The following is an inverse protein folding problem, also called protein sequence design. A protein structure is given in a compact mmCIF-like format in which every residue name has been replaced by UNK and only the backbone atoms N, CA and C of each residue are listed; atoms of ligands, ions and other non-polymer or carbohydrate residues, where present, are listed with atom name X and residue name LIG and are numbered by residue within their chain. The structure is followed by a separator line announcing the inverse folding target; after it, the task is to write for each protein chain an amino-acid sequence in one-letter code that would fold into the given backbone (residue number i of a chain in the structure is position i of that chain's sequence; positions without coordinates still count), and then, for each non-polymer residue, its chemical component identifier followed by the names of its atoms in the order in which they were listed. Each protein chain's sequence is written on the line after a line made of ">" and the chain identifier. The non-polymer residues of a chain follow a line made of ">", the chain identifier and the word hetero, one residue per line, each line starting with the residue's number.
data_IF_159394866833
#
_entry.id   IF_159394866833
#
_cell.length_a   1.000
_cell.length_b   1.000
_cell.length_c   1.000
_cell.angle_alpha   90.00
_cell.angle_beta   90.00
_cell.angle_gamma   90.00
#
_symmetry.space_group_name_H-M   'P 1'
#
loop_
_entity.id
_entity.type
_entity.pdbx_description
1 polymer ?
#
# COMPACT_ATOMS: atom_id res chain seq x y z
N UNK A 1 -13.60 20.04 9.09
CA UNK A 1 -12.58 19.40 8.84
C UNK A 1 -12.81 18.23 7.66
N UNK A 2 -11.99 18.20 7.01
CA UNK A 2 -12.37 17.70 5.61
C UNK A 2 -11.63 16.39 5.80
N UNK A 3 -12.23 15.40 5.40
CA UNK A 3 -12.44 13.93 5.70
C UNK A 3 -11.96 13.41 4.97
N UNK A 4 -11.50 12.43 4.57
CA UNK A 4 -10.35 11.21 3.37
C UNK A 4 -9.50 10.33 4.34
N UNK A 5 -9.35 9.61 3.10
CA UNK A 5 -8.69 7.74 3.46
C UNK A 5 -6.79 8.57 4.00
N UNK A 6 -6.64 7.98 5.09
CA UNK A 6 -5.48 8.17 5.19
C UNK A 6 -4.43 6.51 5.60
N UNK A 7 -3.01 6.95 5.30
CA UNK A 7 -2.41 5.57 5.00
C UNK A 7 -0.73 6.11 6.10
N UNK A 8 -0.53 5.48 6.72
CA UNK A 8 0.64 5.37 7.48
C UNK A 8 1.73 4.51 6.90
N UNK A 9 3.15 5.25 6.73
CA UNK A 9 4.07 4.41 6.22
C UNK A 9 5.37 4.46 7.06
N UNK A 10 6.01 3.18 7.76
CA UNK A 10 6.99 3.12 8.56
C UNK A 10 8.57 3.06 8.12
N UNK A 11 9.02 4.00 8.13
CA UNK A 11 10.04 4.05 7.40
C UNK A 11 11.15 2.73 8.11
N UNK A 12 12.07 2.01 7.45
CA UNK A 12 12.67 0.77 7.96
C UNK A 12 13.78 0.96 9.04
N UNK A 13 14.17 2.23 9.00
CA UNK A 13 15.60 2.59 9.62
C UNK A 13 15.48 2.77 11.12
N UNK A 14 14.16 3.76 11.18
CA UNK A 14 14.32 4.68 12.31
C UNK A 14 12.87 4.38 12.68
N UNK A 15 11.58 3.04 12.30
CA UNK A 15 10.60 2.82 12.62
C UNK A 15 9.33 3.93 13.13
N UNK A 16 10.29 5.62 12.46
CA UNK A 16 8.60 6.26 12.18
C UNK A 16 8.01 6.38 11.75
N UNK A 17 6.66 6.53 12.05
CA UNK A 17 5.76 6.50 10.44
C UNK A 17 5.52 8.44 10.36
N UNK A 18 5.46 7.91 8.94
CA UNK A 18 4.56 9.20 8.22
C UNK A 18 3.23 8.66 7.43
N UNK A 19 2.54 10.11 7.66
CA UNK A 19 1.38 9.83 7.56
C UNK A 19 0.22 10.64 5.88
N UNK A 20 0.11 9.87 5.20
CA UNK A 20 -0.61 10.76 3.88
C UNK A 20 -2.07 10.68 4.19
N UNK A 21 -2.73 11.61 3.63
CA UNK A 21 -4.22 11.76 3.35
C UNK A 21 -4.65 12.15 2.21
N UNK A 22 -5.70 11.66 1.35
CA UNK A 22 -5.81 11.64 0.94
C UNK A 22 -7.70 11.90 0.96
N UNK A 23 -8.16 13.40 0.41
CA UNK A 23 -9.30 14.21 0.36
C UNK A 23 -9.89 13.43 -0.47
N UNK A 24 -10.96 12.40 -0.40
CA UNK A 24 -12.30 12.39 -1.08
C UNK A 24 -13.65 12.45 0.02
N UNK A 25 -14.18 13.84 -0.08
CA UNK A 25 -15.10 14.46 0.67
C UNK A 25 -16.38 13.96 0.43
N UNK A 26 -16.60 12.57 -0.70
CA UNK A 26 -17.95 12.38 -0.63
C UNK A 26 -17.92 10.94 -0.51
N UNK A 27 -17.25 10.78 -0.32
CA UNK A 27 -16.91 8.88 -0.70
C UNK A 27 -16.21 8.68 1.25
N UNK A 28 -16.86 7.78 1.92
CA UNK A 28 -16.80 6.84 3.60
C UNK A 28 -16.40 5.69 2.86
N UNK A 29 -15.87 5.15 1.87
CA UNK A 29 -15.34 3.72 1.82
C UNK A 29 -15.12 3.54 -0.02
N UNK A 30 -13.51 3.01 -0.75
CA UNK A 30 -13.45 2.60 -1.61
C UNK A 30 -12.57 1.32 -1.54
N UNK A 31 -12.10 1.02 -2.61
CA UNK A 31 -11.36 -0.33 -2.76
C UNK A 31 -9.84 0.58 -3.17
N UNK A 32 -9.11 -0.82 -2.09
CA UNK A 32 -8.05 -0.03 -1.77
C UNK A 32 -7.22 0.05 -3.08
N UNK A 33 -7.23 -0.33 -4.09
CA UNK A 33 -6.40 0.45 -5.25
C UNK A 33 -6.59 1.77 -5.92
N UNK A 34 -8.37 1.84 -5.47
CA UNK A 34 -8.36 3.49 -5.69
C UNK A 34 -7.77 4.72 -4.74
N UNK A 35 -7.79 3.79 -3.49
CA UNK A 35 -7.15 4.74 -1.89
C UNK A 35 -5.20 5.00 -2.39
N UNK A 36 -5.16 3.82 -2.97
CA UNK A 36 -3.19 3.82 -2.76
C UNK A 36 -2.89 4.81 -4.16
N UNK A 37 -3.84 4.59 -5.28
CA UNK A 37 -3.67 5.73 -6.02
C UNK A 37 -3.85 6.73 -5.78
N UNK A 38 -4.85 7.59 -5.09
CA UNK A 38 -5.44 8.52 -4.58
C UNK A 38 -4.50 8.96 -3.84
N UNK A 39 -3.53 8.27 -2.96
CA UNK A 39 -2.59 8.53 -1.99
C UNK A 39 -1.50 9.23 -3.10
N UNK A 40 -0.90 8.25 -3.84
CA UNK A 40 0.25 8.04 -4.47
C UNK A 40 0.11 9.06 -5.71
N UNK A 41 -0.85 9.35 -6.78
CA UNK A 41 -1.08 10.56 -7.50
C UNK A 41 -1.37 10.98 -7.40
N UNK A 42 -2.65 11.93 -6.60
CA UNK A 42 -3.27 12.28 -7.11
C UNK A 42 -3.19 13.94 -6.42
N UNK A 43 -3.52 15.19 -7.14
CA UNK A 43 -3.01 16.28 -6.41
C UNK A 43 -4.27 16.30 -5.73
N UNK A 44 -5.41 15.88 -4.85
CA UNK A 44 -5.81 16.22 -3.67
C UNK A 44 -5.67 15.02 -2.29
N UNK A 45 -4.20 15.77 -1.76
CA UNK A 45 -3.66 14.71 -1.03
C UNK A 45 -3.09 16.22 -0.25
N UNK A 46 -2.49 15.70 1.36
CA UNK A 46 -1.86 16.28 2.37
C UNK A 46 -0.43 16.41 1.76
N UNK A 47 0.35 15.64 1.25
CA UNK A 47 2.12 15.13 1.02
C UNK A 47 1.88 14.63 0.43
N UNK A 48 2.64 14.69 -0.86
CA UNK A 48 3.22 13.99 -2.09
C UNK A 48 3.76 12.38 -1.53
N UNK A 49 3.05 11.28 -1.73
CA UNK A 49 3.92 10.01 -1.67
C UNK A 49 4.29 9.79 -2.78
N UNK A 50 5.57 9.47 -3.11
CA UNK A 50 6.06 9.25 -4.06
C UNK A 50 6.19 6.95 -4.44
N UNK A 51 4.88 6.55 -4.83
CA UNK A 51 4.65 5.48 -5.07
C UNK A 51 4.81 4.89 -5.82
N UNK A 52 5.08 3.43 -6.43
CA UNK A 52 5.17 2.67 -7.43
C UNK A 52 4.70 1.26 -7.20
N UNK A 53 4.03 0.56 -8.32
CA UNK A 53 3.27 -0.31 -8.23
C UNK A 53 3.70 -1.31 -9.32
N UNK A 54 4.00 -2.55 -9.11
CA UNK A 54 4.06 -3.32 -10.32
C UNK A 54 3.13 -4.58 -9.98
N UNK A 55 3.23 -5.89 -11.16
CA UNK A 55 2.62 -6.92 -11.33
C UNK A 55 3.76 -7.88 -11.91
N UNK A 56 3.87 -8.90 -11.23
CA UNK A 56 5.13 -9.85 -11.84
C UNK A 56 3.91 -11.33 -12.41
N UNK A 57 3.95 -11.72 -13.48
CA UNK A 57 3.35 -13.09 -13.88
C UNK A 57 3.70 -14.24 -12.88
N UNK A 58 3.43 -14.86 -12.51
CA UNK A 58 3.69 -16.29 -11.82
C UNK A 58 3.14 -17.50 -12.83
N UNK A 59 4.05 -18.66 -13.57
CA UNK A 59 3.36 -19.55 -14.36
C UNK A 59 2.96 -20.52 -13.65
N UNK A 60 3.37 -20.88 -12.22
CA UNK A 60 2.73 -21.77 -11.29
C UNK A 60 1.20 -21.74 -11.41
N UNK A 61 1.06 -20.93 -10.78
CA UNK A 61 -0.82 -20.38 -10.93
C UNK A 61 -1.41 -19.76 -11.51
N UNK A 62 -0.50 -19.60 -13.18
CA UNK A 62 -1.38 -18.86 -13.64
C UNK A 62 -2.05 -17.48 -14.05
N UNK A 63 -1.07 -16.52 -13.16
CA UNK A 63 -1.56 -15.24 -13.33
C UNK A 63 -0.37 -14.23 -12.61
N UNK A 64 -1.07 -12.64 -12.67
CA UNK A 64 0.07 -11.85 -12.46
C UNK A 64 -0.42 -12.00 -10.56
N UNK A 65 1.03 -11.31 -9.78
CA UNK A 65 0.66 -11.14 -8.29
C UNK A 65 1.22 -10.01 -8.43
N UNK A 66 0.35 -8.40 -7.38
CA UNK A 66 0.66 -7.60 -7.49
C UNK A 66 1.49 -7.38 -5.97
N UNK A 67 2.64 -6.12 -6.48
CA UNK A 67 3.30 -5.63 -5.80
C UNK A 67 3.38 -4.46 -5.55
N UNK A 68 4.08 -3.47 -4.35
CA UNK A 68 4.05 -2.13 -4.21
C UNK A 68 6.10 -1.79 -4.68
N UNK A 69 6.13 -1.32 -5.33
CA UNK A 69 7.66 -1.58 -5.70
C UNK A 69 8.26 -0.26 -4.82
N UNK A 70 8.26 0.21 -4.61
CA UNK A 70 8.27 1.77 -4.34
C UNK A 70 7.41 2.72 -2.95
N UNK A 71 7.31 3.20 -2.03
CA UNK A 71 6.78 3.72 -1.33
C UNK A 71 7.48 5.05 -0.46
N UNK A 72 7.13 6.34 -0.69
CA UNK A 72 7.80 6.77 -0.23
C UNK A 72 9.19 7.44 -0.49
N UNK A 73 9.18 7.04 -1.56
CA UNK A 73 10.91 6.71 -2.19
C UNK A 73 11.77 5.54 -1.69
N UNK A 74 11.19 4.45 -1.09
CA UNK A 74 11.68 3.50 -0.73
C UNK A 74 11.16 2.27 -1.41
N UNK A 75 12.32 1.58 -2.04
CA UNK A 75 12.48 0.38 -3.17
C UNK A 75 11.98 -1.00 -1.84
N UNK A 76 11.82 -1.68 -2.36
CA UNK A 76 11.69 -3.06 -2.36
C UNK A 76 13.53 -3.76 -2.70
N UNK A 77 13.54 -4.63 -2.28
CA UNK A 77 14.71 -4.91 -2.37
C UNK A 77 15.57 -5.60 -3.69
N UNK A 78 14.16 -6.40 -4.65
CA UNK A 78 14.02 -6.73 -5.97
C UNK A 78 13.27 -6.87 -6.12
N UNK A 79 12.65 -6.04 -7.09
CA UNK A 79 11.60 -5.49 -7.92
C UNK A 79 11.16 -6.56 -9.32
N UNK A 80 12.59 -7.17 -9.73
CA UNK A 80 12.22 -8.39 -10.33
C UNK A 80 11.86 -10.03 -9.94
N UNK A 81 12.28 -9.90 -8.30
CA UNK A 81 11.85 -11.17 -7.66
C UNK A 81 11.17 -11.08 -6.58
N UNK A 82 9.78 -10.38 -6.30
CA UNK A 82 9.82 -9.48 -4.99
C UNK A 82 9.92 -10.32 -3.39
N UNK A 83 9.41 -11.83 -3.85
CA UNK A 83 9.52 -13.07 -3.24
C UNK A 83 10.92 -13.28 -2.38
N UNK A 84 11.89 -12.57 -2.85
CA UNK A 84 13.36 -13.05 -2.56
C UNK A 84 13.83 -12.14 -1.56
N UNK A 85 13.27 -10.96 -1.35
CA UNK A 85 13.85 -9.75 -0.34
C UNK A 85 12.90 -9.69 0.48
N UNK A 86 12.36 -8.20 1.23
CA UNK A 86 11.97 -7.23 1.86
C UNK A 86 10.81 -6.39 0.91
N UNK A 87 9.62 -6.48 1.08
CA UNK A 87 8.45 -5.97 0.35
C UNK A 87 7.30 -5.59 1.48
N UNK A 88 6.69 -4.49 0.48
CA UNK A 88 5.88 -3.54 1.92
C UNK A 88 4.43 -4.45 2.05
N UNK A 89 4.56 -4.75 3.22
CA UNK A 89 3.30 -5.56 3.88
C UNK A 89 1.78 -4.33 4.74
N UNK A 90 0.78 -4.36 3.92
CA UNK A 90 -0.47 -3.47 4.29
C UNK A 90 -0.59 -4.71 6.08
N UNK A 91 -1.09 -3.67 6.79
CA UNK A 91 -1.42 -3.61 8.35
C UNK A 91 -2.99 -2.49 8.03
N UNK A 92 -4.03 -3.54 8.46
CA UNK A 92 -5.32 -2.93 8.43
C UNK A 92 -5.61 -3.16 9.50
N UNK A 93 -5.85 -2.42 10.00
CA UNK A 93 -6.88 -2.18 11.58
C UNK A 93 -6.23 -3.23 12.64
N UNK A 94 -4.19 -2.90 12.33
CA UNK A 94 -3.41 -3.48 13.07
C UNK A 94 -3.03 -5.42 12.95
N UNK A 95 -4.16 -5.57 11.90
CA UNK A 95 -3.87 -7.23 11.43
C UNK A 95 -2.76 -6.79 10.51
N UNK A 96 -1.97 -7.91 10.25
CA UNK A 96 -1.25 -7.85 8.64
C UNK A 96 -2.27 -8.20 7.85
N UNK A 97 -2.45 -7.89 6.81
CA UNK A 97 -2.71 -8.12 5.59
C UNK A 97 -1.45 -8.61 4.34
N UNK A 98 -2.21 -9.71 3.24
CA UNK A 98 -1.14 -9.42 1.87
C UNK A 98 -2.04 -8.98 1.09
N UNK A 99 -1.22 -7.93 0.61
CA UNK A 99 -0.93 -6.72 -0.38
C UNK A 99 -1.98 -7.46 -1.79
N UNK A 100 -1.47 -8.81 -2.49
CA UNK A 100 -1.69 -9.10 -3.66
C UNK A 100 -3.67 -9.69 -3.68
N UNK A 101 -3.61 -10.30 -1.99
CA UNK A 101 -5.04 -10.74 -2.14
C UNK A 101 -6.33 -9.57 -1.78
N UNK A 102 -5.36 -8.43 -1.04
CA UNK A 102 -6.26 -7.32 -1.00
C UNK A 102 -6.80 -6.72 -2.44
N UNK A 103 -5.96 -6.73 -3.35
CA UNK A 103 -5.93 -5.99 -4.52
C UNK A 103 -6.64 -7.29 -5.01
N UNK A 104 -6.51 -8.07 -5.36
CA UNK A 104 -7.38 -9.26 -6.23
C UNK A 104 -8.89 -9.49 -5.94
N UNK A 105 -8.84 -9.16 -4.40
CA UNK A 105 -10.56 -9.31 -3.66
C UNK A 105 -11.29 -7.82 -3.91
N UNK A 106 -10.58 -7.06 -4.49
CA UNK A 106 -11.15 -5.41 -4.22
C UNK A 106 -11.60 -5.43 -3.59
N UNK A 107 -10.53 -4.97 -1.67
CA UNK A 107 -10.72 -5.10 -0.76
C UNK A 107 -10.95 -3.47 -0.42
N UNK A 108 -12.64 -3.59 0.42
CA UNK A 108 -13.50 -2.06 0.38
C UNK A 108 -12.62 -1.47 2.14
N UNK A 109 -12.27 -0.53 1.61
CA UNK A 109 -11.32 0.12 2.92
C UNK A 109 -12.21 1.65 3.15
N UNK A 110 -12.58 1.60 4.68
CA UNK A 110 -13.04 2.84 5.39
C UNK A 110 -12.63 4.05 5.57
N UNK A 111 -13.01 5.32 5.49
CA UNK A 111 -12.17 6.40 5.97
C UNK A 111 -11.74 6.16 7.40
N UNK A 112 -12.43 5.40 8.12
CA UNK A 112 -12.18 4.46 9.41
C UNK A 112 -10.84 3.90 9.96
N UNK A 113 -10.79 2.69 8.37
CA UNK A 113 -9.80 2.15 9.05
C UNK A 113 -8.12 2.41 9.42
N UNK A 114 -7.71 1.87 9.97
CA UNK A 114 -6.33 2.19 10.32
C UNK A 114 -5.39 1.90 9.04
N UNK A 115 -4.47 2.11 8.53
CA UNK A 115 -3.86 1.87 7.24
C UNK A 115 -2.30 1.85 7.39
N UNK A 116 -1.30 0.91 7.85
CA UNK A 116 -0.11 0.90 7.98
C UNK A 116 0.97 0.44 7.23
N UNK A 117 1.60 0.69 6.28
CA UNK A 117 2.64 -0.45 5.57
C UNK A 117 4.02 -0.35 6.01
N UNK A 118 4.26 -1.51 6.11
CA UNK A 118 5.99 -1.64 6.76
C UNK A 118 6.36 -2.50 5.79
N UNK A 119 8.18 -2.12 5.40
CA UNK A 119 8.99 -3.18 4.47
C UNK A 119 9.38 -4.11 5.17
N UNK A 120 9.12 -5.12 5.29
CA UNK A 120 9.18 -6.26 5.63
C UNK A 120 9.39 -7.92 4.86
N UNK A 121 10.72 -8.97 5.33
CA UNK A 121 11.79 -9.82 4.94
C UNK A 121 9.75 -11.00 4.19
N UNK A 122 9.82 -11.31 3.40
CA UNK A 122 9.28 -12.72 3.14
C UNK A 122 9.35 -13.81 3.76
N UNK A 123 8.49 -14.18 4.93
CA UNK A 123 8.88 -15.23 5.37
C UNK A 123 8.33 -16.58 4.63
N UNK A 124 9.56 -17.31 4.68
CA UNK A 124 8.80 -18.94 4.05
C UNK A 124 8.20 -19.27 4.96
#
# INVERSE_FOLDING_TARGET
>A
MKQGFVIRIQHPDNRTEKQFKYFDEKQKSDLIMNVMNGICFSEKVSDKCDGNFISVYDTADDRFHYYIQKLDGIEIDNPNEPLKGRIWVPYINEKKSDWDMLVENNTRISISDHLLWRLEAVKK
#
